data_IF_315839790828
#
_entry.id   IF_315839790828
#
_cell.length_a   1.000
_cell.length_b   1.000
_cell.length_c   1.000
_cell.angle_alpha   90.00
_cell.angle_beta   90.00
_cell.angle_gamma   90.00
#
_symmetry.space_group_name_H-M   'P 1'
#
loop_
_entity.id
_entity.type
_entity.pdbx_description
1 polymer ?
#
# COMPACT_ATOMS: atom_id res chain seq x y z
N UNK A 1 16.34 7.76 -2.19
CA UNK A 1 16.32 6.14 -3.01
C UNK A 1 14.92 5.53 -2.84
N UNK A 2 14.97 4.38 -4.02
CA UNK A 2 13.86 3.45 -3.73
C UNK A 2 14.26 2.55 -3.24
N UNK A 3 13.14 1.72 -2.57
CA UNK A 3 13.88 0.08 -1.94
C UNK A 3 14.13 -0.74 -2.89
N UNK A 4 15.09 -1.42 -2.57
CA UNK A 4 15.50 -1.96 -3.69
C UNK A 4 15.65 -3.71 -2.90
N UNK A 5 15.05 -4.93 -3.30
CA UNK A 5 15.47 -6.26 -2.48
C UNK A 5 17.19 -6.65 -2.82
N UNK A 6 17.78 -6.27 -3.62
CA UNK A 6 18.88 -6.87 -4.23
C UNK A 6 20.37 -5.60 -3.30
N UNK A 7 19.44 -4.48 -2.38
CA UNK A 7 20.36 -3.40 -1.47
C UNK A 7 20.79 -4.21 -0.91
N UNK A 8 22.56 -4.30 -0.64
CA UNK A 8 23.30 -4.69 0.32
C UNK A 8 22.82 -4.35 1.83
N UNK A 9 22.38 -3.52 2.60
CA UNK A 9 21.84 -3.03 3.33
C UNK A 9 20.68 -3.76 4.10
N UNK A 10 19.66 -3.99 2.73
CA UNK A 10 18.44 -4.41 2.84
C UNK A 10 18.43 -5.94 3.07
N UNK A 11 19.17 -5.97 2.13
CA UNK A 11 19.90 -8.10 2.45
C UNK A 11 20.52 -8.18 4.02
N UNK A 12 21.58 -7.60 4.27
CA UNK A 12 22.00 -7.18 5.55
C UNK A 12 20.73 -7.73 6.57
N UNK A 13 19.43 -6.43 6.71
CA UNK A 13 18.81 -6.46 7.52
C UNK A 13 17.68 -7.97 7.51
N UNK A 14 17.56 -8.08 6.46
CA UNK A 14 16.92 -9.65 6.09
C UNK A 14 17.55 -11.08 6.70
N UNK A 15 18.82 -11.20 6.95
CA UNK A 15 19.73 -11.89 6.96
C UNK A 15 19.42 -11.76 8.90
N UNK A 16 19.54 -10.62 8.94
CA UNK A 16 19.30 -10.20 11.22
C UNK A 16 18.09 -10.55 11.20
N UNK A 17 17.06 -10.49 10.64
CA UNK A 17 15.39 -10.99 10.77
C UNK A 17 15.77 -12.20 10.96
N UNK A 18 16.34 -13.12 9.94
CA UNK A 18 15.56 -14.83 10.14
C UNK A 18 17.09 -15.02 11.06
N UNK A 19 17.69 -14.58 11.43
CA UNK A 19 18.61 -14.98 12.73
C UNK A 19 17.32 -14.61 14.08
N UNK A 20 16.71 -13.41 14.10
CA UNK A 20 15.59 -13.18 15.21
C UNK A 20 14.84 -14.55 15.13
N UNK A 21 14.42 -14.69 14.12
CA UNK A 21 12.98 -15.38 13.86
C UNK A 21 13.77 -16.94 14.60
N UNK A 22 14.96 -17.05 14.32
CA UNK A 22 15.51 -18.57 14.55
C UNK A 22 16.28 -18.39 16.39
N UNK A 23 16.05 -17.37 16.91
CA UNK A 23 16.30 -17.02 18.32
C UNK A 23 17.69 -16.76 18.80
N UNK A 24 18.59 -16.38 17.80
CA UNK A 24 19.75 -15.55 17.68
C UNK A 24 19.74 -14.09 17.42
N UNK A 25 19.69 -13.35 18.20
CA UNK A 25 19.23 -12.19 18.32
C UNK A 25 21.15 -11.37 18.14
N UNK A 26 22.23 -12.36 18.92
CA UNK A 26 23.53 -11.36 19.06
C UNK A 26 23.68 -11.89 17.79
N UNK A 27 23.55 -12.70 16.49
CA UNK A 27 24.02 -12.81 15.16
C UNK A 27 23.45 -11.80 14.21
N UNK A 28 21.45 -11.25 15.00
CA UNK A 28 21.23 -10.70 13.99
C UNK A 28 21.60 -9.41 14.39
N UNK A 29 22.27 -8.77 15.58
CA UNK A 29 22.67 -7.20 15.88
C UNK A 29 23.90 -7.38 14.96
N UNK A 30 24.67 -8.49 15.32
CA UNK A 30 25.83 -8.24 14.13
C UNK A 30 25.73 -7.28 12.97
N UNK A 31 24.53 -8.41 11.99
CA UNK A 31 24.11 -8.33 10.86
C UNK A 31 23.81 -6.83 10.39
N UNK A 32 22.92 -6.34 11.52
CA UNK A 32 22.12 -4.64 11.96
C UNK A 32 23.68 -4.05 11.58
N UNK A 33 24.40 -3.98 12.84
CA UNK A 33 25.39 -3.34 12.91
C UNK A 33 26.45 -3.33 11.06
N UNK A 34 26.54 -4.19 10.52
CA UNK A 34 27.44 -4.09 9.58
C UNK A 34 26.59 -3.56 8.40
N UNK A 35 24.96 -3.65 8.14
CA UNK A 35 23.86 -2.95 7.41
C UNK A 35 24.11 -1.22 8.12
N UNK A 36 24.30 -0.51 9.01
CA UNK A 36 24.79 0.47 9.58
C UNK A 36 25.97 0.82 9.03
N UNK A 37 27.09 0.30 9.25
CA UNK A 37 28.63 1.04 8.73
C UNK A 37 28.49 0.45 7.17
N UNK A 38 28.05 -0.46 6.33
CA UNK A 38 27.95 -0.25 5.37
C UNK A 38 26.79 1.12 4.45
N UNK A 39 25.84 1.63 5.55
CA UNK A 39 25.01 2.36 4.32
C UNK A 39 25.77 3.39 4.12
N UNK A 40 25.14 3.88 2.66
CA UNK A 40 25.81 4.92 1.66
C UNK A 40 25.00 5.86 1.84
N UNK A 41 23.97 5.58 2.63
CA UNK A 41 22.60 7.20 2.42
C UNK A 41 21.81 7.43 3.57
N UNK A 42 21.20 7.95 3.92
CA UNK A 42 20.06 8.10 5.32
C UNK A 42 18.80 7.49 5.22
N UNK A 43 18.51 7.05 4.17
CA UNK A 43 17.76 5.83 3.93
C UNK A 43 18.07 4.74 4.18
N UNK A 44 19.17 4.59 3.89
CA UNK A 44 19.73 2.94 4.35
C UNK A 44 20.44 2.96 5.87
N UNK A 45 20.70 3.68 6.02
CA UNK A 45 21.59 4.45 7.40
C UNK A 45 20.02 4.51 8.71
N UNK A 46 18.54 4.75 8.38
CA UNK A 46 17.22 4.85 8.86
C UNK A 46 16.98 3.29 8.90
N UNK A 47 17.18 2.82 8.25
CA UNK A 47 16.39 0.91 8.45
C UNK A 47 17.78 0.22 9.15
N UNK A 48 18.73 0.83 8.84
CA UNK A 48 19.57 -0.41 9.68
C UNK A 48 19.41 0.34 11.21
N UNK A 49 19.52 1.82 11.47
CA UNK A 49 19.48 2.51 12.62
C UNK A 49 17.82 2.00 13.61
N UNK A 50 16.50 1.85 12.28
CA UNK A 50 15.74 1.03 13.45
C UNK A 50 15.64 -0.78 13.98
N UNK A 51 16.62 -1.56 13.03
CA UNK A 51 16.55 -2.79 13.36
C UNK A 51 17.90 -2.66 14.55
N UNK A 52 18.66 -2.04 14.78
CA UNK A 52 19.60 -1.82 15.94
C UNK A 52 19.15 -1.63 17.27
N UNK A 53 17.99 -1.00 16.87
CA UNK A 53 17.53 -0.19 17.90
C UNK A 53 16.66 -1.54 19.04
N UNK A 54 16.20 -1.96 17.95
CA UNK A 54 15.17 -3.16 18.61
C UNK A 54 16.03 -4.37 19.44
N UNK A 55 16.89 -4.65 19.01
CA UNK A 55 18.15 -5.45 19.74
C UNK A 55 19.26 -4.64 21.08
N UNK A 56 19.04 -3.74 21.39
CA UNK A 56 20.00 -3.42 22.90
C UNK A 56 18.93 -3.72 23.49
N UNK A 57 19.35 -3.94 24.44
CA UNK A 57 19.48 -4.32 26.15
C UNK A 57 19.41 -3.30 26.72
N UNK A 58 19.98 -2.42 26.69
CA UNK A 58 20.10 -1.04 27.63
C UNK A 58 18.85 0.04 27.06
N UNK A 59 18.19 0.30 27.92
CA UNK A 59 16.92 1.32 27.47
C UNK A 59 17.83 2.60 26.83
N UNK A 60 18.67 3.05 27.35
CA UNK A 60 19.27 4.05 27.55
C UNK A 60 19.97 4.36 25.67
N UNK A 61 20.76 3.15 25.49
CA UNK A 61 21.32 2.90 24.03
C UNK A 61 19.81 2.69 23.20
N UNK A 62 18.98 2.14 23.78
CA UNK A 62 17.61 1.70 22.61
C UNK A 62 16.75 2.70 21.77
N UNK A 63 16.79 4.21 23.45
CA UNK A 63 16.57 5.20 22.89
C UNK A 63 17.23 5.92 22.21
N UNK A 64 18.60 5.89 22.25
CA UNK A 64 19.56 6.68 21.42
C UNK A 64 19.43 6.42 19.87
N UNK A 65 19.17 5.19 19.60
CA UNK A 65 18.66 4.45 18.54
C UNK A 65 17.96 4.40 17.25
N UNK A 66 16.82 4.91 18.70
CA UNK A 66 15.38 4.89 18.14
C UNK A 66 15.16 6.60 18.13
N UNK A 67 16.10 7.49 18.60
CA UNK A 67 16.05 8.84 17.83
C UNK A 67 16.97 9.07 17.15
N UNK A 68 18.19 8.35 16.66
CA UNK A 68 19.03 8.32 15.53
C UNK A 68 17.80 7.69 14.36
N UNK A 69 16.87 7.14 14.53
CA UNK A 69 16.30 6.69 13.20
C UNK A 69 15.29 7.94 13.13
N UNK A 70 14.57 8.24 14.30
CA UNK A 70 13.48 8.82 14.12
C UNK A 70 14.02 10.27 13.25
N UNK A 71 15.58 11.09 13.87
CA UNK A 71 16.14 11.62 12.66
C UNK A 71 16.55 11.25 11.56
N UNK A 72 16.53 10.48 11.33
CA UNK A 72 16.83 9.80 9.90
C UNK A 72 15.93 10.16 8.76
N UNK A 73 14.89 9.09 9.48
CA UNK A 73 13.88 9.28 8.75
C UNK A 73 13.09 10.79 8.16
N UNK A 74 13.21 11.71 9.55
CA UNK A 74 12.81 13.29 8.96
C UNK A 74 13.43 13.87 8.06
N UNK A 75 14.81 13.71 8.36
CA UNK A 75 15.85 14.35 7.36
C UNK A 75 15.42 13.70 5.38
N UNK A 76 15.06 12.49 5.40
CA UNK A 76 14.95 11.64 4.24
C UNK A 76 13.43 11.85 3.93
N UNK A 77 12.69 12.43 4.68
CA UNK A 77 10.85 13.35 4.34
C UNK A 77 9.98 12.97 3.55
N UNK A 78 10.25 11.38 2.93
CA UNK A 78 9.47 11.17 1.48
C UNK A 78 8.29 9.56 1.76
N UNK A 79 7.86 9.73 1.62
CA UNK A 79 6.66 8.76 1.13
C UNK A 79 6.97 7.21 1.62
N UNK A 80 7.73 6.79 1.70
CA UNK A 80 8.73 5.32 2.13
C UNK A 80 8.89 5.41 3.60
N UNK A 81 9.48 6.60 4.25
CA UNK A 81 9.69 6.40 5.69
C UNK A 81 8.28 7.61 6.54
N UNK A 82 7.65 7.98 5.92
CA UNK A 82 6.68 9.12 6.94
C UNK A 82 5.35 8.17 7.62
N UNK A 83 5.22 6.68 7.11
CA UNK A 83 4.38 5.83 7.70
C UNK A 83 5.38 5.37 8.82
N UNK A 84 6.66 5.57 9.37
CA UNK A 84 7.49 4.94 10.30
C UNK A 84 7.27 5.93 10.89
N UNK A 85 6.83 7.19 11.28
CA UNK A 85 6.46 8.26 12.37
C UNK A 85 5.88 8.07 13.52
N UNK A 86 4.63 7.67 13.36
CA UNK A 86 4.00 7.30 14.56
C UNK A 86 4.68 5.71 15.20
N UNK A 87 4.78 4.78 14.91
CA UNK A 87 5.83 3.70 15.64
C UNK A 87 7.41 3.83 16.39
N UNK A 88 8.01 4.68 14.94
CA UNK A 88 9.22 5.71 15.89
C UNK A 88 8.48 6.47 17.60
N UNK A 89 7.67 7.52 17.00
CA UNK A 89 7.31 7.95 18.38
C UNK A 89 6.63 7.23 19.74
N UNK A 90 5.80 6.36 19.64
CA UNK A 90 5.43 5.00 20.11
C UNK A 90 6.94 3.92 20.71
N UNK A 91 7.81 3.95 20.18
CA UNK A 91 8.81 3.23 20.73
C UNK A 91 9.86 3.99 21.86
N UNK A 92 9.70 5.35 21.11
CA UNK A 92 10.64 6.22 21.95
C UNK A 92 10.07 6.02 23.39
N UNK A 93 8.41 6.61 23.44
CA UNK A 93 7.72 6.93 24.55
C UNK A 93 7.90 5.92 25.15
N UNK A 94 7.97 4.45 25.02
CA UNK A 94 7.77 2.75 25.62
C UNK A 94 9.50 2.95 26.63
N UNK A 95 10.62 3.78 26.06
CA UNK A 95 11.75 4.04 26.46
C UNK A 95 11.26 4.76 27.74
N UNK A 96 10.95 5.99 27.70
CA UNK A 96 11.03 6.95 28.08
C UNK A 96 10.03 6.66 29.87
N UNK A 97 9.34 5.46 29.20
CA UNK A 97 8.43 4.81 30.49
C UNK A 97 9.23 4.24 31.06
N UNK A 98 9.93 3.31 30.65
CA UNK A 98 11.19 2.48 31.29
C UNK A 98 12.37 3.25 31.97
N UNK A 99 12.22 4.20 31.29
CA UNK A 99 13.58 5.28 31.89
C UNK A 99 12.29 6.33 33.15
N UNK A 100 11.57 6.07 33.37
CA UNK A 100 10.49 7.07 34.68
C UNK A 100 10.38 8.23 34.31
N UNK A 101 10.86 8.58 32.98
CA UNK A 101 10.48 9.66 32.63
C UNK A 101 9.19 10.43 31.95
N UNK A 102 7.93 10.35 32.64
CA UNK A 102 6.64 10.62 32.67
C UNK A 102 6.12 11.46 31.52
N UNK A 103 7.35 13.37 31.09
CA UNK A 103 6.90 14.02 30.53
C UNK A 103 7.15 13.72 29.44
N UNK A 104 8.49 12.87 29.42
CA UNK A 104 8.61 12.98 27.39
C UNK A 104 7.71 11.57 26.98
N UNK A 105 7.48 10.38 28.28
CA UNK A 105 6.57 9.26 27.84
C UNK A 105 5.43 9.84 26.97
N UNK A 106 4.81 11.53 27.65
CA UNK A 106 3.57 12.04 27.39
C UNK A 106 3.16 12.15 26.15
N UNK A 107 4.74 13.24 26.02
CA UNK A 107 4.67 13.81 24.79
C UNK A 107 4.75 13.08 23.43
N UNK A 108 5.89 11.88 23.49
CA UNK A 108 5.67 10.80 22.13
C UNK A 108 4.56 10.25 22.13
N UNK A 109 3.69 9.35 23.42
CA UNK A 109 2.35 9.03 23.22
C UNK A 109 1.28 9.95 21.85
N UNK A 110 1.62 11.06 22.63
CA UNK A 110 0.82 12.04 21.57
C UNK A 110 1.18 12.54 20.59
N UNK A 111 2.55 12.19 20.10
CA UNK A 111 2.89 12.09 18.69
C UNK A 111 2.45 11.39 17.89
N UNK A 112 3.01 9.74 18.67
CA UNK A 112 2.21 8.69 18.48
C UNK A 112 0.71 8.47 17.57
N UNK A 113 -0.07 8.92 18.25
CA UNK A 113 -1.49 9.04 18.24
C UNK A 113 -1.76 10.17 17.41
N UNK A 114 -1.07 11.37 16.72
CA UNK A 114 -1.15 12.00 15.37
C UNK A 114 -1.90 11.22 14.48
N UNK A 115 -2.81 11.56 13.62
CA UNK A 115 -3.35 10.84 12.91
C UNK A 115 -2.34 11.14 11.49
N UNK A 116 -2.02 9.69 11.09
CA UNK A 116 -0.86 9.55 10.04
C UNK A 116 -1.57 10.36 8.74
N UNK A 117 -0.60 11.44 8.36
CA UNK A 117 -1.17 12.04 6.95
C UNK A 117 -1.75 11.13 5.86
N UNK A 118 -2.73 11.92 5.05
CA UNK A 118 -2.98 10.60 4.26
C UNK A 118 -2.22 11.01 3.32
N UNK A 119 -1.31 9.65 2.48
CA UNK A 119 -0.78 9.68 1.48
C UNK A 119 -0.42 10.82 0.66
N UNK A 120 0.48 11.82 0.52
CA UNK A 120 0.23 12.61 -0.45
C UNK A 120 1.51 12.09 -1.93
N UNK A 121 1.66 11.09 -1.94
CA UNK A 121 2.22 10.56 -2.87
C UNK A 121 1.54 10.72 -4.39
N UNK A 122 2.65 11.33 -4.95
CA UNK A 122 2.30 12.09 -6.87
C UNK A 122 2.35 10.79 -7.56
N UNK A 123 2.86 9.45 -7.13
CA UNK A 123 3.13 8.31 -7.90
C UNK A 123 4.68 8.67 -9.21
N UNK A 124 4.62 8.46 -10.00
CA UNK A 124 3.69 7.47 -10.99
C UNK A 124 2.98 5.95 -10.03
N UNK A 125 1.79 5.89 -10.63
CA UNK A 125 1.72 4.83 -9.96
C UNK A 125 1.30 3.31 -10.88
N UNK A 126 1.67 2.17 -10.52
CA UNK A 126 1.12 0.54 -10.57
C UNK A 126 0.86 -0.35 -10.04
N UNK A 127 -0.11 -1.01 -11.17
CA UNK A 127 -0.99 -2.18 -10.70
C UNK A 127 -0.93 -3.10 -11.44
N UNK A 128 -0.04 -4.32 -11.25
CA UNK A 128 0.16 -5.34 -11.77
C UNK A 128 -0.85 -6.73 -12.10
N UNK A 129 -1.65 -7.03 -12.86
CA UNK A 129 -2.49 -8.14 -13.48
C UNK A 129 -1.92 -9.24 -14.10
N UNK A 130 -2.90 -9.99 -14.05
CA UNK A 130 -3.27 -11.03 -15.44
C UNK A 130 -3.83 -11.05 -16.37
N UNK A 131 -5.28 -9.56 -15.96
CA UNK A 131 -6.00 -8.95 -17.01
C UNK A 131 -5.96 -8.67 -17.93
N UNK A 132 -6.41 -8.64 -19.24
CA UNK A 132 -6.38 -8.12 -20.33
C UNK A 132 -6.84 -6.61 -20.41
N UNK A 133 -6.58 -5.60 -19.72
CA UNK A 133 -6.91 -4.15 -19.42
C UNK A 133 -6.51 -3.27 -21.25
N UNK A 134 -6.99 -2.00 -21.00
CA UNK A 134 -7.17 -1.18 -22.31
C UNK A 134 -6.90 0.07 -20.90
N UNK A 135 -6.42 1.63 -22.01
CA UNK A 135 -6.29 2.58 -21.38
C UNK A 135 -7.71 2.86 -21.43
N UNK A 136 -8.00 3.90 -20.25
CA UNK A 136 -9.13 4.49 -20.26
C UNK A 136 -10.03 3.32 -19.19
N UNK A 137 -9.88 2.57 -18.94
CA UNK A 137 -10.18 0.73 -18.16
C UNK A 137 -10.26 1.50 -16.98
N UNK A 138 -11.78 1.42 -16.31
CA UNK A 138 -11.48 2.08 -14.89
C UNK A 138 -11.34 0.02 -13.72
N UNK A 139 -10.55 0.13 -13.00
CA UNK A 139 -10.75 -0.95 -11.94
C UNK A 139 -11.57 -0.61 -10.75
N UNK A 140 -12.51 -1.48 -10.51
CA UNK A 140 -13.36 -0.94 -9.46
C UNK A 140 -12.86 -2.61 -7.86
N UNK A 141 -12.87 -1.84 -7.11
CA UNK A 141 -12.97 -3.13 -5.70
C UNK A 141 -14.04 -3.99 -5.74
N UNK A 142 -14.40 -4.92 -5.03
CA UNK A 142 -15.30 -5.95 -4.72
C UNK A 142 -15.50 -7.55 -5.65
N UNK A 143 -14.24 -7.56 -5.31
CA UNK A 143 -13.71 -9.14 -6.59
C UNK A 143 -12.89 -10.14 -5.38
N UNK A 144 -13.03 -11.47 -5.92
CA UNK A 144 -12.13 -12.45 -5.06
C UNK A 144 -10.68 -12.33 -4.98
N UNK A 145 -9.85 -12.58 -3.71
CA UNK A 145 -8.63 -12.07 -3.17
C UNK A 145 -7.94 -13.26 -4.45
N UNK A 146 -6.87 -12.47 -5.04
CA UNK A 146 -5.32 -13.44 -5.50
C UNK A 146 -5.14 -14.52 -4.99
N UNK A 147 -4.67 -14.42 -3.52
CA UNK A 147 -4.78 -15.03 -2.11
C UNK A 147 -5.65 -15.92 -1.48
N UNK A 148 -6.30 -15.83 -1.42
CA UNK A 148 -7.59 -16.20 -0.55
C UNK A 148 -9.01 -16.37 -1.46
N UNK A 149 -9.19 -17.58 -1.77
CA UNK A 149 -10.37 -18.26 -2.46
C UNK A 149 -11.80 -18.09 -2.15
N UNK A 150 -12.41 -17.39 -0.75
CA UNK A 150 -13.19 -16.80 -0.41
C UNK A 150 -13.38 -15.34 -0.12
N UNK A 151 -12.22 -14.85 0.11
CA UNK A 151 -12.49 -13.33 0.25
C UNK A 151 -12.69 -12.29 -0.46
N UNK A 152 -14.18 -11.65 -0.25
CA UNK A 152 -14.29 -10.51 -1.32
C UNK A 152 -13.20 -9.19 -0.80
N UNK A 153 -12.58 -8.10 -1.41
CA UNK A 153 -11.84 -7.02 -1.15
C UNK A 153 -12.36 -6.40 -1.35
N UNK A 154 -12.22 -5.41 -0.62
CA UNK A 154 -12.60 -3.93 0.04
C UNK A 154 -11.90 -3.04 -1.07
N UNK A 155 -11.07 -2.86 -1.52
CA UNK A 155 -10.11 -2.10 -1.88
C UNK A 155 -9.27 -2.72 -3.08
N UNK A 156 -8.54 -1.44 -4.13
CA UNK A 156 -7.99 -1.96 -5.26
C UNK A 156 -6.62 -1.48 -4.75
N UNK A 157 -5.50 -2.44 -4.67
CA UNK A 157 -4.11 -2.38 -4.67
C UNK A 157 -3.01 -1.77 -5.42
N UNK A 158 -2.56 -0.80 -5.34
CA UNK A 158 -1.28 0.23 -6.44
C UNK A 158 0.11 0.08 -5.69
N UNK A 159 0.72 0.78 -6.38
CA UNK A 159 2.15 0.45 -5.93
C UNK A 159 3.34 1.94 -6.69
N UNK A 160 3.67 2.25 -6.21
CA UNK A 160 4.94 3.60 -6.93
C UNK A 160 5.86 2.76 -7.31
N UNK A 161 5.84 1.96 -7.36
CA UNK A 161 7.23 0.41 -7.70
C UNK A 161 6.95 -0.16 -8.84
N UNK A 162 7.27 0.32 -9.69
CA UNK A 162 7.39 -0.77 -11.14
C UNK A 162 7.58 -2.28 -10.97
N UNK A 163 8.49 -2.40 -10.10
CA UNK A 163 9.15 -3.40 -9.94
C UNK A 163 8.10 -4.35 -8.84
N UNK A 164 7.39 -3.54 -8.18
CA UNK A 164 6.33 -4.27 -7.29
C UNK A 164 5.46 -4.47 -7.61
N UNK A 165 4.65 -3.89 -8.85
CA UNK A 165 3.54 -4.27 -9.55
C UNK A 165 3.95 -5.60 -10.37
N UNK A 166 5.10 -5.42 -11.16
CA UNK A 166 5.89 -6.83 -11.81
C UNK A 166 5.46 -7.46 -11.02
N UNK A 167 6.03 -8.25 -9.88
CA UNK A 167 6.06 -9.14 -9.08
C UNK A 167 4.72 -9.51 -8.71
N UNK A 168 3.75 -8.40 -8.52
CA UNK A 168 2.32 -8.86 -8.29
C UNK A 168 1.42 -9.70 -9.27
N UNK A 169 1.98 -8.90 -10.91
CA UNK A 169 1.46 -9.52 -11.31
C UNK A 169 1.75 -10.72 -11.43
N UNK A 170 3.41 -11.15 -11.45
CA UNK A 170 3.51 -12.98 -11.83
C UNK A 170 3.03 -13.61 -10.68
N UNK A 171 2.47 -13.28 -9.38
CA UNK A 171 1.80 -13.78 -8.48
C UNK A 171 0.08 -13.74 -8.55
N UNK A 172 -0.53 -13.16 -9.29
CA UNK A 172 -1.85 -12.96 -9.63
C UNK A 172 -2.34 -14.48 -10.18
N UNK A 173 -3.50 -14.62 -10.22
CA UNK A 173 -4.46 -15.67 -10.45
C UNK A 173 -4.46 -15.73 -11.84
N UNK A 174 -4.55 -16.34 -13.23
CA UNK A 174 -5.49 -16.29 -13.80
C UNK A 174 -4.08 -16.93 -14.84
N UNK A 175 -4.74 -17.07 -15.97
CA UNK A 175 -3.78 -17.70 -17.30
C UNK A 175 -3.89 -17.02 -18.26
N UNK A 176 -3.56 -15.52 -18.01
CA UNK A 176 -3.16 -14.34 -18.74
C UNK A 176 -1.88 -14.30 -18.81
N UNK A 177 -1.52 -13.70 -19.65
CA UNK A 177 0.25 -12.88 -19.84
C UNK A 177 0.37 -11.89 -18.43
N UNK A 178 1.64 -11.81 -17.87
CA UNK A 178 1.79 -10.93 -17.06
C UNK A 178 2.14 -9.42 -17.71
N UNK A 179 0.54 -8.56 -17.00
CA UNK A 179 1.20 -6.85 -17.48
C UNK A 179 0.88 -6.13 -16.49
N UNK A 180 2.11 -4.95 -16.59
CA UNK A 180 1.65 -3.90 -15.69
C UNK A 180 1.30 -2.25 -16.17
N UNK A 181 0.06 -1.78 -15.44
CA UNK A 181 -0.44 -0.89 -15.72
C UNK A 181 -0.19 -0.07 -15.24
N UNK A 182 0.22 1.45 -15.38
CA UNK A 182 -0.21 2.85 -15.09
C UNK A 182 -1.63 2.66 -15.03
N UNK A 183 -1.55 3.39 -13.50
CA UNK A 183 -3.00 3.77 -12.94
C UNK A 183 -3.32 5.13 -12.48
N UNK A 184 -4.13 6.02 -12.39
CA UNK A 184 -4.46 6.92 -11.61
C UNK A 184 -5.49 6.88 -10.45
N UNK A 185 -5.41 7.27 -9.66
CA UNK A 185 -6.72 7.12 -8.06
C UNK A 185 -7.61 7.83 -8.66
N UNK A 186 -8.73 7.99 -8.42
CA UNK A 186 -10.41 8.57 -9.25
C UNK A 186 -10.22 9.27 -7.42
N UNK A 187 -9.33 9.09 -6.26
CA UNK A 187 -10.49 9.52 -5.37
C UNK A 187 -8.91 9.29 -4.23
N UNK A 188 -9.14 9.40 -3.13
CA UNK A 188 -8.52 9.10 -1.58
C UNK A 188 -7.64 7.73 -1.41
N UNK A 189 -6.66 7.56 -1.32
CA UNK A 189 -6.10 6.25 -1.14
C UNK A 189 -5.28 6.20 0.30
N UNK A 190 -5.18 5.13 0.83
CA UNK A 190 -4.21 5.06 2.40
C UNK A 190 -3.19 3.95 1.87
N UNK A 191 -2.36 3.86 2.88
CA UNK A 191 -0.67 2.91 2.70
C UNK A 191 -1.28 1.58 3.10
N UNK A 192 -1.01 0.62 2.12
CA UNK A 192 -1.11 -0.65 2.57
C UNK A 192 -0.57 -1.20 3.71
N UNK A 193 -1.82 -1.20 4.73
CA UNK A 193 -1.44 -2.13 5.96
C UNK A 193 -0.71 -3.68 6.10
N UNK A 194 -0.62 -3.94 4.57
CA UNK A 194 -0.26 -5.41 4.69
C UNK A 194 1.39 -5.77 4.89
N UNK A 195 1.85 -4.14 3.91
CA UNK A 195 3.07 -4.03 3.81
C UNK A 195 4.19 -3.00 4.52
N UNK A 196 2.76 -2.10 5.07
CA UNK A 196 3.60 -0.90 6.10
C UNK A 196 3.35 -1.17 7.43
N UNK A 197 4.99 -1.04 8.20
CA UNK A 197 5.40 -1.06 9.40
C UNK A 197 5.27 -2.68 9.82
N UNK A 198 5.01 -3.44 9.28
CA UNK A 198 5.47 -4.65 8.89
C UNK A 198 6.65 -5.17 9.20
N UNK A 199 7.54 -5.88 7.67
CA UNK A 199 8.56 -6.17 7.75
C UNK A 199 10.03 -5.23 8.09
N UNK A 200 9.42 -4.05 7.44
CA UNK A 200 10.25 -2.73 7.41
C UNK A 200 9.25 -1.55 8.25
N UNK A 201 10.21 -1.10 8.58
CA UNK A 201 9.60 0.45 9.57
C UNK A 201 9.43 1.24 7.72
N UNK A 202 8.14 1.95 7.95
CA UNK A 202 7.02 2.95 7.14
C UNK A 202 6.37 2.41 5.65
N UNK A 203 7.04 2.56 4.84
CA UNK A 203 6.42 2.31 3.42
C UNK A 203 7.45 1.76 2.25
N UNK A 204 8.33 1.22 2.66
CA UNK A 204 9.31 1.05 2.00
C UNK A 204 8.74 0.41 -0.21
N UNK A 205 8.36 -0.18 0.11
CA UNK A 205 7.36 -0.60 -1.03
C UNK A 205 6.74 0.76 -1.90
N UNK A 206 6.08 1.95 -1.02
CA UNK A 206 5.46 2.73 -1.66
C UNK A 206 3.76 2.28 -2.13
N UNK A 207 3.58 1.03 -0.84
CA UNK A 207 2.13 0.27 -1.68
C UNK A 207 0.69 1.05 -0.88
N UNK A 208 0.03 0.91 -1.77
CA UNK A 208 -1.18 1.92 -1.15
C UNK A 208 -2.55 0.86 -1.42
N UNK A 209 -3.88 1.11 -1.34
CA UNK A 209 -4.80 0.59 -1.40
C UNK A 209 -5.79 1.91 -1.31
N UNK A 210 -7.03 1.26 -2.03
CA UNK A 210 -7.85 2.72 -2.03
C UNK A 210 -9.78 1.89 -2.59
N UNK A 211 -10.72 2.34 -1.93
CA UNK A 211 -11.85 2.11 -2.29
C UNK A 211 -12.83 2.89 -3.48
N UNK A 212 -12.01 3.99 -4.01
CA UNK A 212 -12.17 4.65 -5.06
C UNK A 212 -11.68 3.63 -6.33
N UNK A 213 -12.14 3.87 -7.69
CA UNK A 213 -11.69 3.11 -9.08
C UNK A 213 -10.15 3.45 -9.28
N UNK A 214 -9.64 2.67 -9.77
CA UNK A 214 -8.08 3.39 -11.15
C UNK A 214 -8.51 3.41 -12.27
N UNK A 215 -7.57 4.07 -12.45
CA UNK A 215 -7.99 4.43 -14.15
C UNK A 215 -7.23 4.33 -15.00
N UNK A 216 -7.03 2.89 -15.80
CA UNK A 216 -5.97 2.47 -16.66
C UNK A 216 -5.61 4.05 -17.89
N UNK A 217 -4.20 4.56 -17.84
CA UNK A 217 -3.50 5.22 -18.40
C UNK A 217 -2.57 4.90 -19.44
N UNK A 218 -1.72 3.69 -18.92
CA UNK A 218 -1.00 2.89 -20.26
C UNK A 218 -0.84 1.64 -19.54
N UNK A 219 0.25 1.14 -20.38
CA UNK A 219 0.89 -0.26 -19.79
C UNK A 219 2.26 -0.17 -19.94
N UNK A 220 3.06 -0.63 -19.16
CA UNK A 220 4.69 -0.17 -19.02
C UNK A 220 5.02 -2.18 -19.80
N UNK A 221 5.97 -2.04 -20.48
CA UNK A 221 6.11 -3.34 -21.08
C UNK A 221 7.57 -3.71 -20.67
N UNK A 222 8.49 -2.84 -20.39
CA UNK A 222 9.96 -2.83 -20.19
C UNK A 222 9.69 -2.92 -18.40
N UNK A 223 10.31 -4.09 -17.40
CA UNK A 223 10.24 -4.15 -15.94
C UNK A 223 11.45 -5.63 -15.91
N UNK A 224 11.88 -5.39 -15.21
CA UNK A 224 12.60 -6.33 -14.70
C UNK A 224 11.67 -7.69 -14.08
N UNK A 225 11.91 -8.41 -14.61
CA UNK A 225 11.32 -9.68 -14.47
C UNK A 225 12.04 -10.83 -13.28
N UNK A 226 11.17 -11.56 -12.97
CA UNK A 226 11.61 -12.59 -11.68
C UNK A 226 11.98 -13.95 -12.48
N UNK A 227 13.31 -14.45 -12.45
CA UNK A 227 13.60 -15.94 -12.47
C UNK A 227 12.70 -16.68 -12.43
N UNK A 228 12.26 -17.13 -13.07
CA UNK A 228 11.70 -19.13 -12.72
C UNK A 228 11.41 -19.36 -11.31
N UNK A 229 13.31 -19.63 -10.97
CA UNK A 229 13.79 -19.91 -10.01
C UNK A 229 13.57 -18.97 -9.14
N UNK A 230 13.73 -17.72 -8.75
CA UNK A 230 12.91 -16.74 -7.74
C UNK A 230 11.22 -17.00 -7.73
N UNK A 231 10.43 -16.88 -9.08
CA UNK A 231 8.85 -17.15 -8.84
C UNK A 231 8.62 -18.11 -7.45
N UNK A 232 9.42 -19.74 -7.84
CA UNK A 232 9.36 -20.40 -7.20
C UNK A 232 9.31 -20.47 -5.73
N UNK A 233 10.20 -19.67 -5.44
CA UNK A 233 10.90 -19.56 -4.69
C UNK A 233 9.55 -18.60 -3.50
N UNK A 234 9.05 -17.52 -4.14
CA UNK A 234 7.95 -16.96 -4.14
C UNK A 234 6.89 -17.20 -3.58
N UNK A 235 6.56 -18.90 -4.75
CA UNK A 235 5.23 -19.52 -4.16
C UNK A 235 5.27 -20.38 -3.15
N UNK A 236 6.66 -21.06 -2.78
CA UNK A 236 7.11 -22.15 -2.12
C UNK A 236 6.70 -21.24 -0.35
N UNK A 237 7.11 -19.91 -0.42
CA UNK A 237 6.35 -18.78 0.81
C UNK A 237 5.18 -19.37 1.04
N UNK A 238 4.65 -18.24 -0.26
CA UNK A 238 3.24 -18.57 0.08
C UNK A 238 3.09 -19.37 0.59
N UNK A 239 2.89 -20.80 -0.22
CA UNK A 239 1.93 -21.97 -0.04
C UNK A 239 2.54 -22.15 1.70
N UNK A 240 3.73 -22.05 2.60
CA UNK A 240 4.56 -22.21 3.87
C UNK A 240 3.84 -21.80 4.90
N UNK A 241 3.65 -19.74 4.63
CA UNK A 241 2.99 -19.36 5.66
C UNK A 241 1.74 -19.24 5.15
N UNK A 242 0.81 -19.59 6.10
CA UNK A 242 -0.97 -19.04 5.24
C UNK A 242 -1.23 -17.93 5.03
N UNK A 243 -0.97 -17.30 3.65
CA UNK A 243 -1.56 -16.19 3.61
C UNK A 243 -0.07 -14.64 4.26
N UNK A 244 0.18 -14.49 5.75
CA UNK A 244 0.03 -13.91 6.58
C UNK A 244 1.76 -13.09 6.24
N UNK A 245 2.75 -13.86 5.75
CA UNK A 245 4.36 -13.76 5.74
C UNK A 245 5.00 -12.33 4.77
N UNK A 246 4.04 -13.06 3.48
CA UNK A 246 4.14 -12.72 2.26
C UNK A 246 3.32 -11.63 1.64
N UNK A 247 2.11 -11.22 2.44
CA UNK A 247 1.31 -9.80 2.56
C UNK A 247 2.55 -8.95 3.01
N UNK A 248 3.69 -8.67 3.84
CA UNK A 248 4.46 -8.00 4.54
C UNK A 248 5.91 -7.80 3.14
N UNK A 249 5.44 -7.74 2.51
CA UNK A 249 6.87 -7.87 1.27
C UNK A 249 6.34 -7.55 -0.23
N UNK A 250 4.93 -8.39 -0.73
CA UNK A 250 4.42 -7.86 -2.19
C UNK A 250 2.71 -7.20 -1.26
N UNK A 251 2.71 -6.46 -2.82
CA UNK A 251 1.63 -5.49 -2.73
C UNK A 251 -0.03 -6.73 -2.79
N UNK A 252 -0.63 -6.63 -2.23
CA UNK A 252 -1.41 -7.63 -2.43
C UNK A 252 -2.61 -7.19 -3.72
N UNK A 253 -2.09 -7.52 -5.25
CA UNK A 253 -3.63 -6.94 -5.90
C UNK A 253 -4.32 -8.44 -6.31
N UNK A 254 -5.45 -7.81 -6.93
CA UNK A 254 -6.73 -8.56 -6.84
C UNK A 254 -6.88 -9.21 -8.39
N UNK A 255 -8.46 -9.84 -8.45
CA UNK A 255 -8.63 -10.54 -9.73
C UNK A 255 -9.44 -9.09 -10.09
N UNK A 256 -9.32 -7.79 -11.44
CA UNK A 256 -9.74 -6.95 -11.44
C UNK A 256 -11.34 -7.12 -12.03
N UNK A 257 -11.77 -6.29 -12.18
CA UNK A 257 -13.18 -5.92 -12.84
C UNK A 257 -12.85 -4.41 -14.01
N UNK A 258 -13.33 -4.69 -14.75
CA UNK A 258 -13.42 -3.82 -15.79
C UNK A 258 -14.30 -3.37 -16.04
N UNK A 259 -14.70 -2.15 -15.98
CA UNK A 259 -15.73 -1.18 -16.26
C UNK A 259 -15.13 -0.44 -17.77
N UNK A 260 -15.85 -0.97 -18.77
CA UNK A 260 -15.53 -0.15 -19.71
C UNK A 260 -16.57 0.68 -19.93
N UNK A 261 -15.96 2.38 -19.64
CA UNK A 261 -17.32 3.51 -20.21
C UNK A 261 -17.19 3.31 -22.23
N UNK A 262 -17.84 2.54 -22.42
CA UNK A 262 -18.36 2.85 -23.86
C UNK A 262 -19.07 4.20 -24.19
N UNK A 263 -18.49 5.07 -24.33
CA UNK A 263 -19.02 6.22 -25.05
C UNK A 263 -19.99 5.70 -26.23
N UNK A 264 -20.84 5.76 -26.44
CA UNK A 264 -21.44 5.53 -27.68
C UNK A 264 -21.82 6.46 -28.87
N UNK A 265 -21.31 5.47 -29.59
CA UNK A 265 -20.45 6.17 -30.81
C UNK A 265 -21.69 7.25 -31.22
N UNK A 266 -21.53 8.24 -31.34
CA UNK A 266 -22.60 8.86 -32.25
C UNK A 266 -22.01 8.93 -33.57
N UNK A 267 -22.70 8.05 -34.32
CA UNK A 267 -23.24 8.10 -35.86
C UNK A 267 -23.60 9.25 -36.25
N UNK A 268 -22.91 10.22 -36.63
CA UNK A 268 -23.36 11.15 -37.45
C UNK A 268 -23.63 10.52 -38.54
N UNK A 269 -24.65 10.80 -38.73
CA UNK A 269 -25.57 10.59 -39.89
C UNK A 269 -25.51 11.56 -40.47
N UNK A 270 -24.49 11.85 -41.88
CA UNK A 270 -24.82 13.39 -42.18
C UNK A 270 -25.90 12.88 -43.48
N UNK A 271 -27.01 12.84 -42.82
CA UNK A 271 -28.22 13.21 -43.85
C UNK A 271 -28.34 14.94 -44.25
N UNK A 272 -28.49 15.13 -45.98
CA UNK A 272 -28.28 16.32 -46.06
C UNK A 272 -29.99 16.79 -45.93
N UNK A 273 -29.87 18.01 -45.46
CA UNK A 273 -30.88 19.39 -45.38
C UNK A 273 -31.08 20.04 -44.00
N UNK A 274 -30.38 21.08 -43.96
CA UNK A 274 -29.84 21.80 -42.04
C UNK A 274 -31.27 22.06 -41.80
N UNK A 275 -30.81 22.33 -40.51
CA UNK A 275 -31.90 23.54 -39.54
C UNK A 275 -31.22 23.11 -37.96
N UNK A 276 -30.84 24.34 -37.69
CA UNK A 276 -30.76 24.03 -36.26
C UNK A 276 -31.69 24.39 -35.45
N UNK A 277 -31.71 23.94 -34.39
CA UNK A 277 -32.88 23.90 -33.46
C UNK A 277 -32.13 23.62 -32.13
N UNK A 278 -31.53 24.31 -31.19
CA UNK A 278 -32.00 24.14 -29.62
C UNK A 278 -31.93 23.58 -28.78
N UNK A 279 -30.95 23.35 -27.54
CA UNK A 279 -31.10 22.15 -26.46
C UNK A 279 -32.38 22.50 -25.64
N UNK A 280 -33.18 21.37 -25.25
CA UNK A 280 -34.00 20.88 -24.14
C UNK A 280 -33.49 20.27 -22.92
N UNK A 281 -33.34 20.33 -21.91
CA UNK A 281 -33.37 19.40 -21.24
C UNK A 281 -34.87 19.22 -20.24
N UNK A 282 -35.45 17.50 -20.05
CA UNK A 282 -36.27 17.18 -19.71
C UNK A 282 -36.70 16.40 -18.40
N UNK A 283 -36.68 16.89 -17.40
CA UNK A 283 -36.76 15.90 -16.15
C UNK A 283 -38.08 15.31 -16.35
N UNK A 284 -38.99 14.26 -16.46
CA UNK A 284 -40.21 13.33 -16.51
C UNK A 284 -39.81 13.20 -15.07
N UNK A 285 -40.44 13.41 -13.69
CA UNK A 285 -41.48 12.86 -12.80
C UNK A 285 -43.01 12.55 -13.61
N UNK A 286 -43.54 11.39 -12.97
CA UNK A 286 -44.87 10.97 -13.19
C UNK A 286 -45.55 9.94 -12.15
N UNK A 287 -46.07 10.78 -11.12
CA UNK A 287 -46.90 9.99 -10.14
C UNK A 287 -48.04 9.11 -10.93
N UNK A 288 -49.13 8.00 -9.84
CA UNK A 288 -50.25 8.41 -9.82
C UNK A 288 -50.90 7.48 -8.59
N UNK A 289 -51.58 7.78 -8.36
CA UNK A 289 -52.49 8.31 -7.07
C UNK A 289 -53.39 6.94 -6.57
N UNK A 290 -53.84 6.84 -5.50
CA UNK A 290 -55.50 6.30 -4.99
C UNK A 290 -55.49 6.76 -3.49
N UNK A 291 -55.85 7.13 -2.49
CA UNK A 291 -56.74 7.53 -1.27
C UNK A 291 -57.98 6.98 -1.50
N UNK A 292 -58.77 6.97 -0.04
CA UNK A 292 -58.94 5.77 1.27
C UNK A 292 -59.77 5.55 1.70
N UNK A 293 -59.79 4.81 3.39
CA UNK A 293 -60.12 5.91 3.79
C UNK A 293 -59.91 5.51 5.45
N UNK A 294 -59.66 6.59 6.37
CA UNK A 294 -59.51 7.42 7.69
C UNK A 294 -59.74 6.20 8.95
N UNK A 295 -59.50 7.08 9.99
CA UNK A 295 -59.24 6.93 11.58
C UNK A 295 -58.04 6.51 11.97
N UNK A 296 -57.29 6.58 13.34
CA UNK A 296 -58.33 7.28 14.30
C UNK A 296 -56.74 7.78 15.23
N UNK A 297 -56.58 8.47 16.01
CA UNK A 297 -56.01 9.04 17.61
C UNK A 297 -54.74 8.30 17.71
N UNK A 298 -53.32 9.03 17.84
CA UNK A 298 -53.29 9.58 19.84
C UNK A 298 -52.04 10.88 19.32
N UNK A 299 -52.34 11.52 20.03
CA UNK A 299 -51.09 12.83 20.73
C UNK A 299 -50.59 12.00 22.16
N UNK A 300 -48.86 12.16 21.59
CA UNK A 300 -48.26 12.00 22.86
C UNK A 300 -47.68 13.12 23.67
N UNK A 301 -47.32 13.15 24.48
CA UNK A 301 -45.94 13.94 24.58
C UNK A 301 -44.95 13.05 25.31
#
# INVERSE_FOLDING_TARGET
MEFNQNNTVIQLCLQGMNLEDKGQPEGALRHFFQAWEEATNDFEKFMAAWYVARLQLDVSDRLKWYHTALQLALEVNNDAVKGAYAPLHFYIAKCYEELNNVENARIYHELALLPASRPADQGPFYHGTRADLRAGDLLTAGRMSNYQPDLVMNHIYFTALVYGAGLAAALARGNGGERVYIVEPTGDFEDDPNVTNKKFPGNPMRSYRTQYPLKVVGEVTDWLKQTPEQLQQWRKKLAAGKGEVISQIVCKQEIVSVRRISVPAWSFDRGPCGFSTVMYLHIRKSAKPNHPPQGSFAKSP
#
